data_IF_086320806205
#
_entry.id   IF_086320806205
#
_cell.length_a   1.000
_cell.length_b   1.000
_cell.length_c   1.000
_cell.angle_alpha   90.00
_cell.angle_beta   90.00
_cell.angle_gamma   90.00
#
_symmetry.space_group_name_H-M   'P 1'
#
loop_
_entity.id
_entity.type
_entity.pdbx_description
1 polymer ?
#
# COMPACT_ATOMS: atom_id res chain seq x y z
N UNK A 1 -17.95 -0.61 -6.16
CA UNK A 1 -17.59 -0.25 -7.80
C UNK A 1 -16.42 0.38 -7.96
N UNK A 2 -15.29 -0.17 -9.03
CA UNK A 2 -14.07 0.74 -8.63
C UNK A 2 -14.17 1.33 -10.47
N UNK A 3 -13.21 2.33 -10.41
CA UNK A 3 -13.14 3.76 -11.65
C UNK A 3 -11.70 3.28 -12.11
N UNK A 4 -10.71 2.36 -11.52
CA UNK A 4 -9.42 2.21 -12.22
C UNK A 4 -9.19 0.76 -12.19
N UNK A 5 -7.93 0.40 -13.01
CA UNK A 5 -7.66 -0.84 -12.45
C UNK A 5 -5.88 -1.31 -12.85
N UNK A 6 -5.10 -1.94 -12.11
CA UNK A 6 -3.51 -1.69 -12.19
C UNK A 6 -3.54 -3.28 -12.14
N UNK A 7 -2.85 -3.85 -13.27
CA UNK A 7 -2.80 -5.41 -13.34
C UNK A 7 -1.22 -5.48 -12.82
N UNK A 8 -0.82 -6.68 -12.30
CA UNK A 8 0.04 -6.71 -11.85
C UNK A 8 0.18 -8.41 -12.34
N UNK A 9 1.65 -8.85 -13.53
CA UNK A 9 2.05 -10.28 -13.76
C UNK A 9 3.39 -10.15 -12.94
N UNK A 10 3.76 -11.42 -12.96
CA UNK A 10 5.26 -11.92 -12.42
C UNK A 10 5.39 -13.50 -13.58
N UNK A 11 4.47 -13.71 -14.47
CA UNK A 11 4.82 -14.80 -15.76
C UNK A 11 4.51 -15.65 -15.16
N UNK A 12 3.91 -16.00 -13.84
CA UNK A 12 2.95 -17.38 -13.29
C UNK A 12 1.61 -17.34 -13.17
N UNK A 13 1.19 -18.87 -12.93
CA UNK A 13 -0.57 -18.63 -12.99
C UNK A 13 -0.79 -19.35 -11.61
N UNK A 14 -1.81 -19.11 -11.04
CA UNK A 14 -2.17 -19.61 -9.38
C UNK A 14 -1.66 -19.22 -8.34
N UNK A 15 -0.90 -18.40 -8.52
CA UNK A 15 -0.06 -17.96 -6.92
C UNK A 15 -0.41 -16.41 -6.83
N UNK A 16 -0.57 -16.49 -5.76
CA UNK A 16 -0.93 -15.01 -5.03
C UNK A 16 0.26 -14.19 -4.23
N UNK A 17 -0.40 -13.13 -4.09
CA UNK A 17 0.93 -12.02 -3.43
C UNK A 17 1.73 -11.31 -4.44
N UNK A 18 1.87 -11.42 -5.39
CA UNK A 18 3.26 -10.95 -6.19
C UNK A 18 2.55 -9.14 -6.55
N UNK A 19 1.09 -8.95 -6.06
CA UNK A 19 1.06 -7.51 -6.05
C UNK A 19 1.55 -6.75 -5.30
N UNK A 20 1.79 -7.19 -3.99
CA UNK A 20 2.35 -6.52 -3.04
C UNK A 20 3.60 -5.81 -3.06
N UNK A 21 4.35 -6.27 -4.06
CA UNK A 21 5.41 -5.33 -4.66
C UNK A 21 5.08 -4.34 -5.13
N UNK A 22 4.52 -4.21 -6.37
CA UNK A 22 3.56 -3.26 -6.71
C UNK A 22 2.99 -2.35 -5.75
N UNK A 23 2.23 -2.75 -4.97
CA UNK A 23 1.33 -1.89 -4.05
C UNK A 23 2.49 -1.08 -3.02
N UNK A 24 3.31 -1.84 -2.36
CA UNK A 24 4.16 -0.63 -1.69
C UNK A 24 4.76 -0.12 -2.52
N UNK A 25 5.43 -0.23 -3.11
CA UNK A 25 6.59 0.88 -4.17
C UNK A 25 5.59 2.17 -4.73
N UNK A 26 4.18 1.34 -5.31
CA UNK A 26 3.06 2.61 -5.55
C UNK A 26 2.28 3.63 -3.85
N UNK A 27 2.61 3.02 -2.88
CA UNK A 27 1.98 3.95 -1.65
C UNK A 27 3.05 4.50 -1.50
N UNK A 28 4.84 4.42 -1.37
CA UNK A 28 5.69 4.67 -1.34
C UNK A 28 5.96 6.14 -1.95
N UNK A 29 5.81 5.62 -3.55
CA UNK A 29 5.84 6.62 -4.77
C UNK A 29 4.85 8.15 -4.59
N UNK A 30 3.50 7.59 -3.82
CA UNK A 30 2.63 8.35 -3.82
C UNK A 30 2.82 9.40 -2.84
N UNK A 31 3.35 8.76 -1.09
CA UNK A 31 3.79 9.34 -0.18
C UNK A 31 5.20 10.47 -0.61
N UNK A 32 5.73 10.46 -1.41
CA UNK A 32 7.20 11.46 -1.94
C UNK A 32 5.90 12.49 -2.89
N UNK A 33 4.92 12.76 -3.23
CA UNK A 33 4.41 13.51 -4.15
C UNK A 33 3.80 14.57 -3.19
N UNK A 34 3.73 16.00 -4.07
CA UNK A 34 3.47 16.87 -3.36
C UNK A 34 2.04 17.43 -3.39
N UNK A 35 1.21 17.54 -2.69
CA UNK A 35 -0.09 17.55 -2.83
C UNK A 35 -0.33 18.99 -3.36
N UNK A 36 0.38 19.89 -3.10
CA UNK A 36 0.26 21.21 -3.60
C UNK A 36 1.51 21.82 -4.31
N UNK A 37 1.82 23.11 -5.28
CA UNK A 37 2.88 22.91 -5.25
C UNK A 37 4.21 23.55 -4.59
N UNK A 38 3.31 24.76 -3.64
CA UNK A 38 3.79 25.03 -2.41
C UNK A 38 4.20 24.57 -0.84
N UNK A 39 3.41 22.99 -1.21
CA UNK A 39 3.41 22.54 -0.01
C UNK A 39 4.97 21.71 -0.12
N UNK A 40 5.37 21.39 1.45
CA UNK A 40 6.86 20.79 1.75
C UNK A 40 6.11 19.57 2.02
N UNK A 41 4.80 19.53 2.41
CA UNK A 41 4.44 18.27 2.67
C UNK A 41 4.07 17.02 1.47
N UNK A 42 4.41 15.80 2.35
CA UNK A 42 3.72 14.73 1.15
C UNK A 42 2.37 14.58 1.17
N UNK A 43 2.13 13.54 0.29
CA UNK A 43 0.47 12.86 0.46
C UNK A 43 0.60 11.63 1.45
N UNK A 44 -0.33 12.05 2.63
CA UNK A 44 -0.35 11.47 3.52
C UNK A 44 -1.03 10.24 3.38
N UNK A 45 -0.23 8.86 3.62
CA UNK A 45 -0.65 7.28 3.50
C UNK A 45 -0.98 7.13 4.87
N UNK A 46 -2.07 6.33 4.75
CA UNK A 46 -2.94 5.66 5.81
C UNK A 46 -3.63 4.16 5.75
N UNK A 47 -3.06 2.80 6.62
CA UNK A 47 -3.16 1.83 6.22
C UNK A 47 -4.61 1.49 7.43
N UNK A 48 -5.69 0.98 6.18
CA UNK A 48 -6.74 0.55 6.99
C UNK A 48 -7.10 -1.15 7.29
N UNK A 49 -7.07 -1.86 8.53
CA UNK A 49 -7.45 -2.96 8.09
C UNK A 49 -8.77 -3.57 9.20
N UNK A 50 -9.51 -4.36 8.49
CA UNK A 50 -10.77 -4.84 9.02
C UNK A 50 -10.66 -6.19 9.72
N UNK A 51 -9.89 -7.23 8.58
CA UNK A 51 -10.06 -8.55 9.01
C UNK A 51 -8.76 -8.74 8.19
N UNK A 52 -8.07 -9.78 8.37
CA UNK A 52 -6.72 -10.83 8.06
C UNK A 52 -6.92 -12.08 8.26
N UNK A 53 -6.08 -13.06 7.83
CA UNK A 53 -4.98 -14.19 7.99
C UNK A 53 -3.66 -13.47 8.51
N UNK A 54 -2.88 -14.62 8.98
CA UNK A 54 -1.88 -14.29 9.37
C UNK A 54 -0.81 -13.32 8.16
N UNK A 55 -0.94 -13.18 7.28
CA UNK A 55 -0.05 -12.60 6.45
C UNK A 55 -0.58 -11.05 6.58
N UNK A 56 -1.68 -10.64 6.64
CA UNK A 56 -1.86 -9.52 7.13
C UNK A 56 -1.00 -8.74 8.26
N UNK A 57 -1.17 -9.01 9.42
CA UNK A 57 -0.18 -9.29 10.45
C UNK A 57 1.33 -8.73 9.71
N UNK A 58 1.48 -9.68 9.19
CA UNK A 58 3.45 -9.17 8.60
C UNK A 58 2.90 -7.78 7.43
N UNK A 59 2.12 -7.71 6.73
CA UNK A 59 1.50 -6.42 6.10
C UNK A 59 1.65 -5.36 6.97
N UNK A 60 1.23 -5.26 8.27
CA UNK A 60 0.70 -4.52 9.35
C UNK A 60 2.19 -4.17 9.61
N UNK A 61 3.21 -4.69 9.69
CA UNK A 61 4.61 -4.83 10.48
C UNK A 61 5.41 -3.89 9.56
N UNK A 62 5.45 -4.63 8.23
CA UNK A 62 6.13 -4.18 7.24
C UNK A 62 5.23 -2.24 6.98
N UNK A 63 4.20 -2.19 6.90
CA UNK A 63 3.82 -0.74 6.89
C UNK A 63 4.14 0.41 8.42
N UNK A 64 3.82 -0.20 9.40
CA UNK A 64 4.09 0.41 10.58
C UNK A 64 5.94 0.13 10.45
N UNK A 65 6.85 -0.36 10.09
CA UNK A 65 8.41 0.41 10.05
C UNK A 65 8.57 0.98 8.71
N UNK A 66 7.95 1.36 7.79
CA UNK A 66 8.18 2.28 7.10
C UNK A 66 7.01 3.80 7.45
N UNK A 67 6.96 4.01 9.09
CA UNK A 67 6.77 4.68 9.83
C UNK A 67 5.00 5.20 9.61
N UNK A 68 4.47 4.63 8.35
CA UNK A 68 3.09 4.83 8.24
C UNK A 68 2.32 3.78 9.01
N UNK A 69 0.78 5.28 9.58
CA UNK A 69 0.00 4.59 10.41
C UNK A 69 -0.93 3.42 9.74
N UNK A 70 -0.84 2.71 10.63
CA UNK A 70 -2.13 1.32 10.12
C UNK A 70 -3.22 1.57 11.94
N UNK A 71 -4.54 1.62 11.22
CA UNK A 71 -5.75 1.35 12.06
C UNK A 71 -6.42 0.51 11.82
N UNK A 72 -6.81 -0.54 13.11
CA UNK A 72 -6.79 -1.81 12.79
C UNK A 72 -8.52 -1.80 13.51
N UNK A 73 -9.36 -2.58 12.57
CA UNK A 73 -10.79 -2.05 13.56
C UNK A 73 -11.02 -3.72 13.92
#
# INVERSE_FOLDING_TARGET
MHSHFILSDDGTVGKYGNEMKLRRNLEKYLSLQKIHSRSRQGVPVVGLVVEGGPNVILAVWETVRDKDPVVVC
#
